data_IF_495180426207
#
_entry.id   IF_495180426207
#
_cell.length_a   1.000
_cell.length_b   1.000
_cell.length_c   1.000
_cell.angle_alpha   90.00
_cell.angle_beta   90.00
_cell.angle_gamma   90.00
#
_symmetry.space_group_name_H-M   'P 1'
#
loop_
_entity.id
_entity.type
_entity.pdbx_description
1 polymer ?
#
# COMPACT_ATOMS: atom_id res chain seq x y z
N UNK A 1 11.75 -16.98 10.52
CA UNK A 1 10.90 -16.51 11.29
C UNK A 1 9.58 -16.17 9.58
N UNK A 2 8.43 -16.56 9.78
CA UNK A 2 7.36 -15.95 9.24
C UNK A 2 6.75 -14.81 8.89
N UNK A 3 6.81 -13.94 7.95
CA UNK A 3 6.21 -12.57 8.53
C UNK A 3 5.15 -12.49 7.26
N UNK A 4 4.37 -11.67 7.52
CA UNK A 4 3.02 -10.94 6.47
C UNK A 4 3.10 -10.09 6.80
N UNK A 5 2.31 -9.35 5.77
CA UNK A 5 2.20 -7.72 5.01
C UNK A 5 0.84 -7.65 4.88
N UNK A 6 -0.09 -6.96 5.08
CA UNK A 6 -1.41 -6.57 4.62
C UNK A 6 -1.64 -5.04 4.46
N UNK A 7 -2.26 -4.60 3.72
CA UNK A 7 -3.09 -3.58 3.39
C UNK A 7 -4.25 -3.13 3.86
N UNK A 8 -4.18 -2.23 5.10
CA UNK A 8 -5.90 -2.06 5.75
C UNK A 8 -6.57 -0.67 5.22
N UNK A 9 -7.52 -0.34 5.55
CA UNK A 9 -7.81 0.93 5.28
C UNK A 9 -9.27 1.62 3.83
N UNK A 10 -9.26 -0.03 3.46
CA UNK A 10 -9.60 -0.12 1.83
C UNK A 10 -8.82 0.13 0.57
N UNK A 11 -7.45 0.24 0.68
CA UNK A 11 -6.77 0.38 0.02
C UNK A 11 -6.72 -0.75 -1.04
N UNK A 12 -7.58 -1.08 -1.73
CA UNK A 12 -7.27 -1.87 -2.50
C UNK A 12 -6.75 -1.93 -3.85
N UNK A 13 -6.33 -0.17 -4.24
CA UNK A 13 -6.01 0.20 -5.18
C UNK A 13 -4.15 0.29 -4.70
N UNK A 14 -3.99 -0.44 -3.84
CA UNK A 14 -2.60 -0.45 -3.61
C UNK A 14 -2.29 -2.26 -3.92
N UNK A 15 -1.32 -2.09 -4.90
CA UNK A 15 -0.76 -3.83 -4.83
C UNK A 15 0.37 -3.82 -4.32
N UNK A 16 0.24 -4.78 -3.54
CA UNK A 16 1.67 -5.40 -2.72
C UNK A 16 2.65 -6.82 -3.56
N UNK A 17 3.78 -6.53 -3.83
CA UNK A 17 4.24 -7.03 -4.73
C UNK A 17 4.47 -8.60 -3.76
N UNK A 18 4.98 -8.95 -2.51
CA UNK A 18 5.00 -9.36 -1.76
C UNK A 18 4.05 -9.37 0.11
N UNK A 19 3.39 -10.43 0.14
CA UNK A 19 2.78 -9.81 1.35
C UNK A 19 2.99 -11.00 2.23
N UNK A 20 4.09 -11.67 2.14
CA UNK A 20 4.41 -12.76 2.76
C UNK A 20 5.39 -13.57 2.63
N UNK A 21 6.34 -13.99 3.53
CA UNK A 21 7.98 -14.93 3.58
C UNK A 21 8.01 -15.31 4.77
N UNK A 22 9.64 -15.94 4.80
CA UNK A 22 10.43 -16.46 5.74
C UNK A 22 11.59 -15.83 5.50
N UNK A 23 11.96 -14.96 6.62
CA UNK A 23 13.58 -14.26 6.71
C UNK A 23 13.95 -14.97 7.71
N UNK A 24 15.70 -15.08 7.86
CA UNK A 24 16.41 -15.92 8.60
C UNK A 24 16.72 -14.93 9.71
N UNK A 25 17.12 -15.48 10.69
CA UNK A 25 18.19 -13.99 11.59
C UNK A 25 19.34 -13.77 10.28
N UNK A 26 19.25 -12.44 10.70
CA UNK A 26 19.91 -11.14 9.81
C UNK A 26 19.39 -10.97 8.75
N UNK A 27 18.35 -11.81 7.52
CA UNK A 27 18.23 -11.43 6.37
C UNK A 27 17.18 -10.22 6.44
N UNK A 28 17.28 -9.37 5.33
CA UNK A 28 15.89 -8.16 5.24
C UNK A 28 15.34 -8.86 3.77
N UNK A 29 14.08 -8.29 3.90
CA UNK A 29 13.05 -8.46 2.27
C UNK A 29 13.25 -7.18 2.29
N UNK A 30 12.35 -6.58 1.19
CA UNK A 30 11.98 -5.54 0.38
C UNK A 30 10.31 -5.80 0.00
N UNK A 31 9.55 -5.10 0.18
CA UNK A 31 8.31 -5.26 -0.20
C UNK A 31 8.17 -4.18 -1.32
N UNK A 32 7.95 -4.53 -2.48
CA UNK A 32 7.64 -3.03 -3.51
C UNK A 32 5.35 -3.00 -3.24
N UNK A 33 5.58 -1.70 -3.21
CA UNK A 33 4.08 -1.54 -3.56
C UNK A 33 3.81 -0.39 -4.68
N UNK A 34 2.79 -0.47 -5.23
CA UNK A 34 2.57 -0.03 -6.30
C UNK A 34 1.21 0.32 -6.41
N UNK A 35 0.97 1.39 -6.70
CA UNK A 35 -0.26 2.59 -6.79
C UNK A 35 -1.10 2.10 -8.55
N UNK A 36 -2.20 1.50 -7.85
CA UNK A 36 -2.91 1.30 -9.35
C UNK A 36 -3.69 2.57 -9.39
N UNK A 37 -2.93 3.64 -10.18
CA UNK A 37 -3.81 4.82 -10.65
C UNK A 37 -5.46 4.84 -11.57
N UNK A 38 -5.66 3.65 -11.84
CA UNK A 38 -7.39 3.80 -11.90
C UNK A 38 -8.14 3.71 -11.01
N UNK A 39 -7.96 3.00 -10.17
CA UNK A 39 -8.40 3.01 -8.99
C UNK A 39 -8.05 3.78 -7.55
N UNK A 40 -7.24 4.09 -7.53
CA UNK A 40 -6.99 5.62 -6.45
C UNK A 40 -7.91 6.55 -6.14
N UNK A 41 -8.02 6.27 -4.84
CA UNK A 41 -9.07 7.59 -4.74
C UNK A 41 -8.55 9.14 -5.21
N UNK A 42 -9.72 10.14 -5.71
CA UNK A 42 -9.02 11.24 -6.05
C UNK A 42 -8.62 12.18 -4.74
N UNK A 43 -7.64 12.96 -5.26
CA UNK A 43 -7.25 13.36 -3.74
C UNK A 43 -5.99 12.77 -3.07
N UNK A 44 -6.19 13.53 -1.65
CA UNK A 44 -5.31 12.86 -0.66
C UNK A 44 -5.75 11.71 -0.25
N UNK A 45 -4.92 10.67 -0.04
CA UNK A 45 -5.51 9.33 0.44
C UNK A 45 -4.22 8.80 1.39
N UNK A 46 -4.88 7.77 1.97
CA UNK A 46 -3.81 7.86 3.08
C UNK A 46 -3.97 6.19 3.41
N UNK A 47 -3.01 5.07 3.12
CA UNK A 47 -3.06 3.51 3.65
C UNK A 47 -2.07 3.66 4.71
N UNK A 48 -2.46 2.22 5.05
CA UNK A 48 -1.50 1.36 6.41
C UNK A 48 -0.89 0.06 5.69
N UNK A 49 0.20 0.34 5.96
CA UNK A 49 0.37 -2.12 5.90
C UNK A 49 1.31 -2.20 6.93
N UNK A 50 0.34 -2.83 7.43
CA UNK A 50 1.06 -3.52 9.35
C UNK A 50 1.86 -5.08 8.56
N UNK A 51 2.66 -5.28 9.33
CA UNK A 51 3.49 -6.20 9.15
C UNK A 51 4.01 -7.23 10.69
N UNK A 52 2.93 -8.30 10.50
CA UNK A 52 3.44 -9.60 11.22
C UNK A 52 4.76 -10.01 11.43
N UNK A 53 5.08 -11.04 12.42
CA UNK A 53 4.37 -10.55 14.20
C UNK A 53 4.96 -9.43 14.75
N UNK A 54 5.73 -8.71 13.67
CA UNK A 54 6.68 -7.43 14.48
C UNK A 54 5.35 -6.13 14.94
N UNK A 55 4.18 -6.68 14.47
CA UNK A 55 3.59 -4.95 14.70
C UNK A 55 3.69 -3.78 13.84
N UNK A 56 4.61 -3.85 13.14
CA UNK A 56 5.15 -2.56 12.43
C UNK A 56 3.58 -2.34 11.50
N UNK A 57 3.23 -0.75 11.89
CA UNK A 57 2.71 -0.39 10.52
C UNK A 57 3.26 0.67 9.92
N UNK A 58 3.78 0.57 8.23
CA UNK A 58 3.89 1.92 7.14
C UNK A 58 2.53 2.24 6.89
N UNK A 59 2.85 3.51 7.02
CA UNK A 59 1.79 4.28 6.33
C UNK A 59 2.26 5.23 5.28
N UNK A 60 1.25 4.89 3.81
CA UNK A 60 1.87 5.13 2.55
C UNK A 60 0.76 6.37 2.22
N UNK A 61 1.08 7.33 2.24
CA UNK A 61 0.76 8.48 1.85
C UNK A 61 0.44 9.11 0.58
N UNK A 62 -0.02 9.14 -0.28
CA UNK A 62 -0.38 9.95 -1.99
C UNK A 62 -1.07 10.62 -2.17
N UNK A 63 -1.33 11.30 -3.42
CA UNK A 63 -2.13 12.01 -3.88
C UNK A 63 -2.85 11.38 -4.91
N UNK A 64 -4.36 11.10 -5.58
CA UNK A 64 -4.35 10.70 -6.58
C UNK A 64 -4.82 12.05 -7.72
N UNK A 65 -4.77 11.31 -8.69
CA UNK A 65 -4.73 12.69 -9.85
C UNK A 65 -6.36 13.29 -9.33
N UNK A 66 -6.29 14.48 -9.72
CA UNK A 66 -7.96 15.40 -10.03
C UNK A 66 -8.64 14.25 -10.74
N UNK A 67 -9.75 14.43 -10.46
CA UNK A 67 -10.91 13.60 -11.03
C UNK A 67 -10.95 14.56 -12.25
N UNK A 68 -10.86 14.67 -13.56
CA UNK A 68 -11.31 15.75 -14.82
C UNK A 68 -12.64 16.33 -14.06
N UNK A 69 -12.65 17.69 -14.17
CA UNK A 69 -13.93 18.54 -14.19
C UNK A 69 -13.92 18.67 -15.36
N UNK A 70 -15.44 18.36 -15.51
CA UNK A 70 -16.44 18.21 -16.62
C UNK A 70 -16.56 20.17 -16.95
N UNK A 71 -15.69 19.72 -18.37
CA UNK A 71 -15.82 21.14 -18.69
C UNK A 71 -16.97 21.44 -19.67
N UNK A 72 -17.74 22.76 -18.92
CA UNK A 72 -18.92 23.10 -19.59
C UNK A 72 -19.30 23.35 -21.02
N UNK A 73 -20.09 22.72 -21.32
CA UNK A 73 -20.49 23.43 -22.90
C UNK A 73 -21.39 24.51 -23.13
#
# INVERSE_FOLDING_TARGET
MRWSASASGGASWLRLHHTAGELRPGETTTITVSVDHDREPPGRWRARVTVAPSGAVVVIEGRGTPTPTPTPT
#
